data_IF_780493645580
#
_entry.id   IF_780493645580
#
_cell.length_a   1.000
_cell.length_b   1.000
_cell.length_c   1.000
_cell.angle_alpha   90.00
_cell.angle_beta   90.00
_cell.angle_gamma   90.00
#
_symmetry.space_group_name_H-M   'P 1'
#
loop_
_entity.id
_entity.type
_entity.pdbx_description
1 polymer ?
#
# COMPACT_ATOMS: atom_id res chain seq x y z
N UNK A 1 6.18 -34.68 7.39
CA UNK A 1 7.90 -34.15 7.41
C UNK A 1 7.71 -32.80 6.22
N UNK A 2 7.71 -31.83 7.32
CA UNK A 2 7.46 -30.11 6.04
C UNK A 2 8.86 -29.94 5.49
N UNK A 3 9.01 -30.07 4.45
CA UNK A 3 10.06 -29.68 3.24
C UNK A 3 10.20 -28.71 3.77
N UNK A 4 11.78 -28.37 4.37
CA UNK A 4 12.34 -26.92 4.40
C UNK A 4 12.02 -26.09 3.20
N UNK A 5 11.44 -25.71 2.69
CA UNK A 5 12.15 -24.82 1.52
C UNK A 5 13.36 -24.17 1.79
N UNK A 6 14.59 -24.45 1.29
CA UNK A 6 15.40 -23.96 1.42
C UNK A 6 15.45 -22.61 0.43
N UNK A 7 15.25 -21.46 1.46
CA UNK A 7 15.54 -20.26 0.11
C UNK A 7 16.61 -20.29 -0.42
N UNK A 8 17.11 -20.39 -2.00
CA UNK A 8 18.06 -20.33 -2.00
C UNK A 8 18.03 -18.94 -3.55
N UNK A 9 19.32 -18.24 -3.05
CA UNK A 9 19.52 -16.74 -3.77
C UNK A 9 19.78 -16.71 -5.02
N UNK A 10 19.08 -16.23 -5.82
CA UNK A 10 19.01 -16.47 -7.36
C UNK A 10 19.62 -15.10 -8.07
N UNK A 11 20.42 -15.31 -9.23
CA UNK A 11 20.73 -14.30 -9.69
C UNK A 11 19.70 -13.11 -9.76
N UNK A 12 18.47 -13.76 -10.37
CA UNK A 12 17.16 -12.63 -10.20
C UNK A 12 16.94 -12.05 -8.69
N UNK A 13 17.08 -12.56 -7.68
CA UNK A 13 16.91 -12.22 -6.68
C UNK A 13 18.01 -10.94 -6.09
N UNK A 14 19.30 -11.39 -6.32
CA UNK A 14 20.51 -10.93 -6.49
C UNK A 14 20.10 -9.10 -7.30
N UNK A 15 19.49 -9.28 -8.47
CA UNK A 15 19.37 -8.07 -9.58
C UNK A 15 18.08 -7.32 -9.21
N UNK A 16 17.13 -7.61 -8.53
CA UNK A 16 16.03 -7.52 -7.76
C UNK A 16 16.28 -6.54 -6.47
N UNK A 17 17.21 -7.01 -5.63
CA UNK A 17 17.76 -6.62 -4.41
C UNK A 17 18.95 -5.27 -4.70
N UNK A 18 19.84 -5.35 -5.63
CA UNK A 18 19.93 -4.65 -6.11
C UNK A 18 19.35 -3.35 -6.58
N UNK A 19 18.39 -3.64 -7.60
CA UNK A 19 17.32 -2.84 -7.72
C UNK A 19 16.35 -1.98 -7.04
N UNK A 20 16.12 -2.50 -5.87
CA UNK A 20 15.41 -2.10 -4.35
C UNK A 20 16.32 -1.31 -3.84
N UNK A 21 17.65 -1.22 -3.31
CA UNK A 21 19.14 -0.57 -3.12
C UNK A 21 18.86 0.48 -3.74
N UNK A 22 19.19 0.44 -5.09
CA UNK A 22 19.50 1.92 -5.61
C UNK A 22 17.89 2.38 -5.93
N UNK A 23 16.58 2.31 -5.47
CA UNK A 23 15.41 2.69 -5.54
C UNK A 23 15.38 3.72 -4.10
N UNK A 24 15.82 2.48 -3.19
CA UNK A 24 15.56 2.88 -1.32
C UNK A 24 17.04 4.48 -1.55
N UNK A 25 18.15 3.68 -1.50
CA UNK A 25 19.11 5.14 -1.63
C UNK A 25 19.40 6.33 -2.78
N UNK A 26 18.62 6.56 -3.42
CA UNK A 26 18.01 7.51 -4.23
C UNK A 26 16.88 8.09 -3.79
N UNK A 27 16.50 9.27 -3.87
CA UNK A 27 15.53 9.65 -3.52
C UNK A 27 14.43 9.44 -4.60
N UNK A 28 13.36 8.85 -4.44
CA UNK A 28 12.40 8.78 -5.93
C UNK A 28 12.09 10.07 -6.16
N UNK A 29 11.83 10.48 -7.55
CA UNK A 29 11.59 11.54 -7.97
C UNK A 29 9.90 10.89 -7.97
N UNK A 30 9.01 11.90 -7.25
CA UNK A 30 7.53 11.69 -7.04
C UNK A 30 7.15 12.00 -8.39
N UNK A 31 5.99 11.13 -9.22
CA UNK A 31 5.68 11.73 -10.14
C UNK A 31 4.25 12.49 -9.72
N UNK A 32 3.72 13.28 -10.40
CA UNK A 32 2.79 14.04 -10.53
C UNK A 32 1.68 13.63 -11.08
N UNK A 33 0.29 13.35 -10.52
CA UNK A 33 -0.51 12.79 -11.38
C UNK A 33 -1.52 13.50 -12.49
N UNK A 34 -1.67 13.01 -13.34
CA UNK A 34 -2.70 13.71 -14.58
C UNK A 34 -4.12 13.77 -13.63
N UNK A 35 -4.83 15.12 -13.54
CA UNK A 35 -6.25 15.41 -12.93
C UNK A 35 -6.83 13.63 -13.82
N UNK A 36 -7.66 13.49 -13.05
CA UNK A 36 -8.85 12.13 -12.89
C UNK A 36 -7.81 10.52 -13.33
N UNK A 37 -6.61 10.95 -12.84
CA UNK A 37 -5.72 9.30 -13.67
C UNK A 37 -5.89 8.11 -12.60
N UNK A 38 -6.62 7.39 -12.91
CA UNK A 38 -6.52 6.31 -11.66
C UNK A 38 -5.21 5.68 -11.08
N UNK A 39 -4.95 5.90 -9.55
CA UNK A 39 -3.97 5.78 -8.69
C UNK A 39 -4.49 4.17 -8.02
N UNK A 40 -3.05 3.79 -7.87
CA UNK A 40 -3.07 2.11 -7.01
C UNK A 40 -2.47 2.71 -5.25
N UNK A 41 -3.25 2.11 -4.61
CA UNK A 41 -2.66 2.51 -3.30
C UNK A 41 -2.19 0.86 -2.27
N UNK A 42 -0.52 0.79 -2.17
CA UNK A 42 -0.53 -0.39 -1.62
C UNK A 42 -0.59 0.13 -0.37
N UNK A 43 -0.60 -0.75 0.73
CA UNK A 43 -0.49 -1.30 1.97
C UNK A 43 0.39 -2.17 2.61
N UNK A 44 1.09 -1.81 3.55
CA UNK A 44 1.77 -2.99 4.61
C UNK A 44 1.81 -2.15 5.50
N UNK A 45 1.40 -3.69 6.66
CA UNK A 45 1.93 -2.93 7.93
C UNK A 45 2.66 -4.81 9.01
N UNK A 46 3.35 -4.02 9.83
CA UNK A 46 3.85 -5.10 10.86
C UNK A 46 3.04 -4.64 12.42
N UNK A 47 3.79 -5.22 13.16
CA UNK A 47 3.25 -5.17 14.38
C UNK A 47 3.64 -3.42 15.14
N UNK A 48 4.11 -2.88 14.69
CA UNK A 48 4.29 -1.73 15.22
C UNK A 48 4.61 -0.26 14.04
N UNK A 49 4.10 -0.55 13.05
CA UNK A 49 4.52 0.43 11.45
C UNK A 49 3.11 -0.19 10.53
N UNK A 50 2.51 1.05 10.20
CA UNK A 50 2.12 0.76 9.10
C UNK A 50 2.33 2.18 7.73
N UNK A 51 2.57 1.58 6.49
CA UNK A 51 3.23 2.37 5.20
C UNK A 51 2.35 1.98 4.15
N UNK A 52 2.27 3.05 3.42
CA UNK A 52 1.32 2.96 2.32
C UNK A 52 2.00 3.65 1.43
N UNK A 53 2.14 3.18 0.07
CA UNK A 53 2.59 3.69 -1.34
C UNK A 53 1.58 4.11 -1.93
N UNK A 54 1.39 5.42 -2.65
CA UNK A 54 0.26 6.02 -3.85
C UNK A 54 1.20 5.94 -5.25
N UNK A 55 0.95 5.05 -6.38
CA UNK A 55 1.41 5.42 -7.22
C UNK A 55 0.16 5.44 -8.17
N UNK A 56 0.94 5.38 -9.82
CA UNK A 56 0.22 5.49 -10.92
C UNK A 56 0.86 4.97 -11.95
N UNK A 57 0.36 4.05 -12.95
CA UNK A 57 0.53 3.55 -13.73
C UNK A 57 0.40 4.24 -15.01
N UNK A 58 1.69 4.17 -15.62
CA UNK A 58 1.66 4.77 -17.20
C UNK A 58 2.34 3.81 -18.18
N UNK A 59 2.34 4.06 -19.60
CA UNK A 59 2.64 3.66 -20.51
C UNK A 59 3.74 3.87 -20.87
N UNK A 60 4.89 2.97 -20.90
CA UNK A 60 6.19 3.86 -21.61
C UNK A 60 7.16 3.08 -22.82
N UNK A 61 7.45 3.92 -23.53
CA UNK A 61 7.91 3.26 -24.63
C UNK A 61 9.32 2.05 -24.76
N UNK A 62 9.24 0.89 -25.30
CA UNK A 62 9.80 0.02 -25.46
C UNK A 62 9.87 -0.58 -24.14
N UNK A 63 8.28 -0.95 -23.41
CA UNK A 63 8.32 -1.89 -22.34
C UNK A 63 6.77 -2.68 -22.68
N UNK A 64 6.74 -3.78 -22.18
CA UNK A 64 5.42 -4.86 -22.36
C UNK A 64 4.41 -4.23 -21.77
N UNK A 65 4.60 -3.85 -20.26
CA UNK A 65 3.86 -3.62 -19.55
C UNK A 65 4.00 -2.04 -18.85
N UNK A 66 3.12 -1.72 -18.08
CA UNK A 66 2.29 -0.20 -17.80
C UNK A 66 3.77 -0.32 -16.63
N UNK A 67 4.51 0.81 -16.49
CA UNK A 67 5.37 1.15 -15.35
C UNK A 67 4.56 1.83 -13.93
N UNK A 68 4.91 1.48 -12.98
CA UNK A 68 4.52 2.55 -11.95
C UNK A 68 5.28 3.23 -11.16
N UNK A 69 5.12 4.21 -11.22
CA UNK A 69 5.65 5.35 -10.62
C UNK A 69 4.67 6.36 -9.24
N UNK A 70 5.75 6.04 -8.26
CA UNK A 70 5.37 6.26 -7.08
C UNK A 70 5.12 8.18 -7.10
N UNK A 71 3.70 8.35 -6.30
CA UNK A 71 3.46 9.57 -6.49
C UNK A 71 3.32 10.14 -4.98
N UNK A 72 3.26 9.17 -3.88
CA UNK A 72 3.70 9.62 -2.14
C UNK A 72 4.07 8.70 -1.72
N UNK A 73 4.62 8.45 -0.53
CA UNK A 73 4.98 7.77 1.09
C UNK A 73 4.29 8.29 1.94
N UNK A 74 3.62 7.29 2.73
CA UNK A 74 3.56 7.43 4.15
C UNK A 74 3.70 6.27 4.90
N UNK A 75 4.59 6.34 6.09
CA UNK A 75 5.04 5.53 7.09
C UNK A 75 4.61 6.33 8.25
N UNK A 76 3.59 5.43 9.62
CA UNK A 76 3.47 5.89 10.37
C UNK A 76 4.23 4.67 11.90
N UNK A 77 4.57 5.38 12.47
CA UNK A 77 5.03 4.47 13.78
C UNK A 77 3.44 4.49 14.67
N UNK A 78 3.17 3.52 15.09
CA UNK A 78 1.60 3.33 15.93
C UNK A 78 2.06 3.38 16.78
N UNK A 79 0.92 4.41 17.68
CA UNK A 79 0.69 4.25 19.12
C UNK A 79 0.68 3.15 19.70
N UNK A 80 1.13 2.83 21.17
CA UNK A 80 1.12 1.58 21.65
C UNK A 80 -0.52 0.43 21.69
N UNK A 81 -1.34 1.97 21.80
CA UNK A 81 -3.11 1.93 21.76
C UNK A 81 -3.15 0.77 20.41
N UNK A 82 -2.60 1.78 19.18
CA UNK A 82 -2.94 1.20 18.18
C UNK A 82 -1.92 -0.19 17.26
N UNK A 83 -1.04 -0.71 17.98
CA UNK A 83 -0.04 -1.80 17.82
C UNK A 83 -1.03 -2.94 18.36
N UNK A 84 -2.15 -2.64 18.83
CA UNK A 84 -3.09 -3.92 19.67
C UNK A 84 -4.20 -4.04 18.65
N UNK A 85 -4.22 -3.53 17.85
CA UNK A 85 -5.46 -3.67 16.58
C UNK A 85 -4.94 -4.92 15.95
N UNK A 86 -6.43 -5.80 15.26
CA UNK A 86 -5.90 -6.83 14.26
C UNK A 86 -5.23 -6.12 13.22
N UNK A 87 -4.53 -7.11 12.05
CA UNK A 87 -4.35 -7.15 11.72
C UNK A 87 -4.70 -5.81 10.22
N UNK A 88 -5.79 -6.75 9.79
CA UNK A 88 -6.91 -6.10 9.14
C UNK A 88 -7.62 -4.40 9.57
N UNK A 89 -7.66 -4.21 10.44
CA UNK A 89 -7.90 -3.00 11.41
C UNK A 89 -6.84 -2.29 11.43
N UNK A 90 -5.45 -2.64 11.39
CA UNK A 90 -4.02 -2.05 10.66
C UNK A 90 -4.12 -1.62 9.44
N UNK A 91 -4.63 -2.19 8.44
CA UNK A 91 -4.62 -2.31 7.24
C UNK A 91 -5.79 -0.98 6.64
N UNK A 92 -7.02 -1.71 6.93
CA UNK A 92 -8.00 -0.32 7.17
C UNK A 92 -7.18 0.80 8.35
N UNK A 93 -7.08 1.24 8.72
CA UNK A 93 -6.47 2.47 9.38
C UNK A 93 -5.56 3.19 8.28
N UNK A 94 -4.39 2.17 7.89
CA UNK A 94 -3.82 2.70 6.61
C UNK A 94 -4.00 3.49 5.35
N UNK A 95 -5.43 2.88 5.20
CA UNK A 95 -6.27 3.50 3.98
C UNK A 95 -6.89 5.00 4.66
N UNK A 96 -6.92 4.86 5.86
CA UNK A 96 -7.73 6.00 6.60
C UNK A 96 -6.87 7.18 7.06
N UNK A 97 -5.75 7.02 7.50
CA UNK A 97 -4.90 7.53 7.10
C UNK A 97 -4.29 8.38 6.41
N UNK A 98 -4.09 7.54 5.00
CA UNK A 98 -3.68 8.12 3.80
C UNK A 98 -4.93 9.40 3.25
N UNK A 99 -6.13 8.64 3.51
CA UNK A 99 -7.26 10.04 2.96
C UNK A 99 -7.41 11.10 3.69
N UNK A 100 -6.58 10.99 4.91
CA UNK A 100 -6.35 12.54 6.09
C UNK A 100 -5.37 13.25 5.36
N UNK A 101 -4.22 12.35 4.97
CA UNK A 101 -2.56 13.36 4.67
C UNK A 101 -2.59 13.71 3.36
N UNK A 102 -3.24 13.02 2.22
CA UNK A 102 -3.55 13.15 0.69
C UNK A 102 -4.44 13.00 0.46
N UNK A 103 -5.66 14.12 1.10
CA UNK A 103 -7.35 14.04 0.99
C UNK A 103 -7.10 14.64 -0.59
N UNK A 104 -6.70 15.36 -1.43
CA UNK A 104 -6.70 16.15 -2.55
C UNK A 104 -6.84 15.08 -3.26
N UNK A 105 -5.78 13.99 -3.36
CA UNK A 105 -6.23 12.70 -3.98
C UNK A 105 -7.14 12.07 -4.44
N UNK A 106 -7.56 11.67 -3.37
CA UNK A 106 -8.63 10.83 -2.58
C UNK A 106 -10.33 11.56 -3.48
N UNK A 107 -9.82 13.03 -3.62
CA UNK A 107 -11.02 13.86 -4.24
C UNK A 107 -11.57 13.67 -5.53
N UNK A 108 -9.79 13.64 -6.38
CA UNK A 108 -9.67 13.85 -8.13
C UNK A 108 -9.31 12.70 -8.50
N UNK A 109 -9.43 11.48 -7.79
CA UNK A 109 -9.01 10.13 -8.21
C UNK A 109 -9.70 9.53 -7.95
N UNK A 110 -9.98 8.25 -8.75
CA UNK A 110 -10.41 6.55 -8.63
C UNK A 110 -9.39 6.14 -7.52
N UNK A 111 -9.60 5.68 -6.98
CA UNK A 111 -8.46 4.96 -5.81
C UNK A 111 -8.35 3.42 -5.87
N UNK A 112 -7.70 2.97 -6.41
CA UNK A 112 -7.80 1.02 -6.24
C UNK A 112 -6.86 0.54 -5.06
N UNK A 113 -6.74 0.36 -4.11
CA UNK A 113 -6.57 -0.24 -2.92
C UNK A 113 -5.63 -1.98 -3.23
N UNK A 114 -4.67 -2.00 -3.83
CA UNK A 114 -3.88 -3.48 -3.56
C UNK A 114 -3.82 -4.05 -2.67
N UNK A 115 -4.64 -5.54 -1.94
CA UNK A 115 -4.65 -6.12 -0.98
C UNK A 115 -5.19 -7.57 -1.37
N UNK A 116 -4.92 -8.09 -0.73
CA UNK A 116 -5.63 -9.87 -0.18
C UNK A 116 -6.41 -9.89 0.78
N UNK A 117 -6.02 -8.87 1.40
CA UNK A 117 -7.37 -9.02 2.54
C UNK A 117 -8.70 -8.33 2.38
N UNK A 118 -9.66 -9.59 2.85
CA UNK A 118 -10.81 -8.52 2.72
C UNK A 118 -11.56 -7.36 3.29
N UNK A 119 -10.94 -6.38 2.70
CA UNK A 119 -11.68 -5.24 3.74
C UNK A 119 -12.46 -4.40 2.96
N UNK A 120 -13.39 -4.61 1.06
CA UNK A 120 -14.06 -4.32 1.09
C UNK A 120 -15.11 -4.44 2.06
N UNK A 121 -15.16 -6.19 2.36
CA UNK A 121 -16.12 -6.68 2.86
C UNK A 121 -16.15 -6.39 4.33
N UNK A 122 -15.24 -5.94 4.79
CA UNK A 122 -14.94 -5.16 6.59
C UNK A 122 -15.48 -3.97 6.35
N UNK A 123 -15.48 -3.65 5.40
CA UNK A 123 -15.79 -1.65 5.59
C UNK A 123 -17.05 -1.74 5.24
N UNK A 124 -18.06 -2.73 4.33
CA UNK A 124 -19.47 -2.99 4.57
C UNK A 124 -20.29 -3.84 5.42
N UNK A 125 -19.86 -4.75 6.45
CA UNK A 125 -20.02 -5.12 7.51
C UNK A 125 -21.08 -4.01 8.82
N UNK A 126 -21.75 -4.49 8.52
CA UNK A 126 -22.81 -3.63 9.54
C UNK A 126 -23.01 -3.98 11.15
N UNK A 127 -21.94 -5.49 11.19
CA UNK A 127 -21.69 -6.37 12.74
C UNK A 127 -20.34 -5.26 13.26
N UNK A 128 -19.54 -4.52 11.91
CA UNK A 128 -17.82 -3.98 12.33
C UNK A 128 -18.04 -3.43 13.66
N UNK A 129 -16.71 -3.77 13.84
CA UNK A 129 -16.19 -2.62 15.60
C UNK A 129 -16.72 -0.96 15.60
N UNK A 130 -16.93 -0.93 16.18
CA UNK A 130 -17.63 0.59 16.22
C UNK A 130 -16.06 1.47 15.39
N UNK A 131 -15.46 1.36 15.91
CA UNK A 131 -13.98 1.98 15.43
C UNK A 131 -14.09 1.46 13.56
N UNK A 132 -14.02 0.41 13.39
CA UNK A 132 -14.21 0.11 11.79
C UNK A 132 -15.16 0.80 11.04
N UNK A 133 -16.31 0.93 11.82
CA UNK A 133 -17.63 1.50 11.50
C UNK A 133 -17.27 2.98 11.17
N UNK A 134 -16.90 3.49 12.12
CA UNK A 134 -16.51 4.98 12.09
C UNK A 134 -15.55 5.35 10.85
N UNK A 135 -14.28 4.69 10.60
CA UNK A 135 -13.47 4.79 9.07
C UNK A 135 -14.44 4.62 7.85
N UNK A 136 -15.10 3.60 8.11
CA UNK A 136 -16.32 3.58 7.21
C UNK A 136 -16.88 4.11 6.34
N UNK A 137 -17.46 5.13 7.42
CA UNK A 137 -18.32 6.55 7.83
C UNK A 137 -17.73 7.31 6.52
N UNK A 138 -16.37 7.30 6.93
CA UNK A 138 -15.89 8.03 5.96
C UNK A 138 -15.05 8.46 5.12
N UNK A 139 -14.75 6.58 4.35
CA UNK A 139 -14.11 6.01 3.66
C UNK A 139 -15.20 5.73 2.39
N UNK A 140 -16.68 5.71 2.73
CA UNK A 140 -17.98 5.35 2.00
C UNK A 140 -17.91 6.02 0.78
N UNK A 141 -18.08 7.26 1.05
CA UNK A 141 -18.41 8.31 -0.01
C UNK A 141 -17.18 8.73 -0.80
N UNK A 142 -15.79 8.04 -0.79
CA UNK A 142 -14.80 8.12 -1.52
C UNK A 142 -14.99 7.09 -2.49
N UNK A 143 -14.45 7.15 -3.99
CA UNK A 143 -14.59 6.31 -4.70
C UNK A 143 -13.48 5.49 -5.04
N UNK A 144 -12.86 4.28 -3.64
CA UNK A 144 -12.28 3.50 -3.50
C UNK A 144 -12.81 1.93 -3.55
N UNK A 145 -12.04 1.38 -4.77
CA UNK A 145 -11.93 0.07 -5.19
C UNK A 145 -10.64 -0.48 -4.66
N UNK A 146 -10.92 -2.27 -4.62
CA UNK A 146 -10.03 -2.88 -4.26
C UNK A 146 -10.04 -4.12 -5.05
N UNK A 147 -8.71 -4.30 -5.12
CA UNK A 147 -7.98 -5.41 -6.32
C UNK A 147 -7.35 -6.63 -5.23
N UNK A 148 -6.85 -7.83 -5.95
CA UNK A 148 -5.91 -8.79 -5.33
C UNK A 148 -4.13 -8.31 -5.86
N UNK A 149 -3.52 -8.72 -4.94
CA UNK A 149 -2.32 -8.13 -5.10
C UNK A 149 -1.67 -9.19 -6.26
N UNK A 150 -0.95 -8.33 -6.69
CA UNK A 150 0.08 -9.33 -8.04
C UNK A 150 1.55 -9.03 -7.51
N UNK A 151 2.68 -9.46 -7.90
CA UNK A 151 4.10 -9.34 -7.42
C UNK A 151 4.48 -7.95 -7.98
N UNK A 152 4.69 -6.80 -7.21
CA UNK A 152 4.66 -5.95 -8.17
C UNK A 152 5.75 -4.50 -6.59
N UNK A 153 6.50 -3.96 -7.49
CA UNK A 153 7.92 -2.93 -6.65
C UNK A 153 7.05 -2.55 -5.62
N UNK A 154 6.04 -1.87 -5.68
CA UNK A 154 5.46 -0.69 -4.76
C UNK A 154 4.86 -1.78 -3.53
N UNK A 155 4.23 -2.56 -3.87
CA UNK A 155 4.06 -3.47 -2.71
C UNK A 155 5.18 -4.13 -1.68
N UNK A 156 5.99 -4.38 -2.46
CA UNK A 156 7.62 -4.10 -2.07
C UNK A 156 8.08 -3.31 -0.69
N UNK A 157 8.11 -1.80 -1.62
CA UNK A 157 8.67 -0.85 -0.92
C UNK A 157 7.96 -0.40 -0.23
N UNK A 158 6.22 -0.86 -0.18
CA UNK A 158 5.35 -0.12 1.09
C UNK A 158 6.07 -1.25 2.09
N UNK A 159 5.80 -2.97 1.98
CA UNK A 159 6.42 -3.68 3.13
C UNK A 159 7.70 -3.39 3.33
N UNK A 160 8.79 -2.90 2.85
CA UNK A 160 10.31 -2.43 3.08
C UNK A 160 9.89 -1.47 4.51
N UNK A 161 8.98 -0.11 4.24
CA UNK A 161 8.81 0.61 4.71
C UNK A 161 8.01 0.49 6.62
N UNK A 162 6.90 -0.43 5.80
CA UNK A 162 6.76 -0.98 7.26
C UNK A 162 7.67 -1.83 8.18
N UNK A 163 8.55 -2.38 7.72
CA UNK A 163 9.58 -3.17 8.22
C UNK A 163 10.67 -2.18 9.04
N UNK A 164 10.87 -1.28 8.08
CA UNK A 164 12.28 -0.48 8.55
C UNK A 164 11.81 0.59 9.26
N UNK A 165 10.62 1.31 9.13
CA UNK A 165 10.41 2.22 10.13
C UNK A 165 10.55 2.20 11.88
N UNK A 166 10.88 3.10 12.23
CA UNK A 166 11.12 3.19 13.77
C UNK A 166 10.30 4.14 14.51
#
# INVERSE_FOLDING_TARGET
>A
MKKSDKFEWTPEADAAFAELKTLLSTHPVLAAPISKEPLLLYIASTGQVVSTVLTVEREEEGKAFKVQHPVYYISEVLTPSKQRYPHYQKLVYGIYMTTKKVAHYFSDHIITVVTDAPLSEILHNRDATSRVAKWAIELLPLDIRFEAKKAIKSQAIANFLAEWTE
#
